data_IF_230729004467
#
_entry.id   IF_230729004467
#
_cell.length_a   1.000
_cell.length_b   1.000
_cell.length_c   1.000
_cell.angle_alpha   90.00
_cell.angle_beta   90.00
_cell.angle_gamma   90.00
#
_symmetry.space_group_name_H-M   'P 1'
#
loop_
_entity.id
_entity.type
_entity.pdbx_description
1 polymer ?
#
# COMPACT_ATOMS: atom_id res chain seq x y z
N UNK A 1 -17.01 -11.65 1.50
CA UNK A 1 -17.05 -10.59 0.42
C UNK A 1 -17.90 -12.16 -0.69
N UNK A 2 -18.67 -11.60 -1.71
CA UNK A 2 -18.73 -12.30 -2.37
C UNK A 2 -18.06 -11.94 -3.63
N UNK A 3 -17.09 -12.93 -4.41
CA UNK A 3 -16.29 -12.84 -5.81
C UNK A 3 -14.78 -11.37 -5.20
N UNK A 4 -14.26 -12.55 -3.84
CA UNK A 4 -12.70 -11.92 -3.67
C UNK A 4 -11.72 -12.46 -4.58
N UNK A 5 -11.08 -11.86 -5.47
CA UNK A 5 -9.82 -12.41 -6.28
C UNK A 5 -8.83 -12.00 -5.11
N UNK A 6 -7.20 -12.81 -5.26
CA UNK A 6 -6.11 -12.69 -4.70
C UNK A 6 -5.84 -11.00 -5.32
N UNK A 7 -4.73 -10.44 -4.29
CA UNK A 7 -4.16 -9.47 -4.88
C UNK A 7 -3.42 -8.87 -5.61
N UNK A 8 -2.62 -10.32 -5.63
CA UNK A 8 -1.74 -10.76 -7.28
C UNK A 8 -2.13 -10.63 -8.26
N UNK A 9 -3.74 -11.03 -8.66
CA UNK A 9 -4.41 -11.11 -9.76
C UNK A 9 -4.76 -9.83 -10.00
N UNK A 10 -5.22 -8.61 -8.95
CA UNK A 10 -5.66 -7.23 -9.20
C UNK A 10 -4.25 -6.37 -9.53
N UNK A 11 -3.13 -6.87 -9.27
CA UNK A 11 -1.81 -6.27 -8.91
C UNK A 11 -1.78 -6.64 -10.69
N UNK A 12 -1.89 -7.37 -10.91
CA UNK A 12 -1.42 -7.61 -12.56
C UNK A 12 -2.47 -7.08 -13.19
N UNK A 13 -3.92 -6.88 -13.00
CA UNK A 13 -4.77 -6.11 -13.98
C UNK A 13 -4.30 -4.57 -14.11
N UNK A 14 -3.76 -3.92 -13.14
CA UNK A 14 -3.67 -2.35 -13.13
C UNK A 14 -2.08 -2.10 -13.35
N UNK A 15 -1.40 -3.38 -13.78
CA UNK A 15 -0.06 -2.97 -13.92
C UNK A 15 0.89 -2.77 -12.97
N UNK A 16 0.49 -2.52 -11.17
CA UNK A 16 1.15 -2.51 -10.65
C UNK A 16 1.84 -3.61 -9.70
N UNK A 17 2.77 -3.04 -8.56
CA UNK A 17 2.87 -4.19 -7.25
C UNK A 17 1.85 -4.58 -6.28
N UNK A 18 1.61 -5.63 -5.82
CA UNK A 18 1.20 -5.82 -4.65
C UNK A 18 1.47 -4.78 -3.14
N UNK A 19 2.59 -4.24 -3.18
CA UNK A 19 2.89 -3.72 -2.22
C UNK A 19 2.60 -2.01 -2.14
N UNK A 20 2.24 -1.78 -3.71
CA UNK A 20 1.73 -0.42 -4.00
C UNK A 20 -0.25 -0.70 -4.13
N UNK A 21 -0.38 -2.11 -4.14
CA UNK A 21 -2.31 -2.10 -3.93
C UNK A 21 -2.17 -2.49 -2.32
N UNK A 22 -1.07 -2.42 -1.33
CA UNK A 22 -1.49 -2.51 -0.05
C UNK A 22 -1.11 -1.05 0.78
N UNK A 23 -0.67 -0.52 -0.27
CA UNK A 23 -0.66 1.15 0.73
C UNK A 23 -2.41 2.04 0.08
N UNK A 24 -2.87 1.19 -1.25
CA UNK A 24 -3.98 1.45 -1.65
C UNK A 24 -5.43 1.11 -0.70
N UNK A 25 -4.85 -0.12 0.02
CA UNK A 25 -5.69 -0.39 0.79
C UNK A 25 -5.72 -0.40 1.96
N UNK A 26 -4.69 0.66 2.72
CA UNK A 26 -4.38 1.31 4.03
C UNK A 26 -5.26 2.61 3.90
N UNK A 27 -4.96 2.97 2.61
CA UNK A 27 -5.10 4.71 2.42
C UNK A 27 -6.60 4.71 2.74
N UNK A 28 -7.18 3.72 1.73
CA UNK A 28 -8.96 3.55 1.25
C UNK A 28 -10.00 3.04 2.40
N UNK A 29 -9.13 2.22 3.21
CA UNK A 29 -9.92 0.86 4.25
C UNK A 29 -9.98 0.05 3.64
N UNK A 30 -9.80 -0.39 2.18
CA UNK A 30 -10.68 -1.82 1.39
C UNK A 30 -10.26 -3.05 2.70
N UNK A 31 -11.37 -3.80 2.72
CA UNK A 31 -11.41 -4.95 3.34
C UNK A 31 -10.60 -6.00 2.56
N UNK A 32 -9.82 -6.60 3.19
CA UNK A 32 -9.01 -7.96 2.92
C UNK A 32 -9.20 -9.16 3.83
N UNK A 33 -8.94 -9.93 3.10
CA UNK A 33 -8.96 -11.31 3.75
C UNK A 33 -8.30 -11.83 3.48
N UNK A 34 -7.15 -11.92 4.82
CA UNK A 34 -5.94 -12.98 4.59
C UNK A 34 -6.58 -14.57 4.25
N UNK A 35 -5.97 -15.59 3.51
CA UNK A 35 -5.70 -16.66 3.13
C UNK A 35 -4.53 -17.55 3.10
N UNK A 36 -3.88 -18.24 4.36
CA UNK A 36 -3.15 -18.91 4.02
C UNK A 36 -1.76 -17.87 4.17
N UNK A 37 -1.23 -17.33 2.76
CA UNK A 37 0.06 -16.46 2.58
C UNK A 37 -0.35 -15.94 1.36
N UNK A 38 -1.66 -15.17 0.97
CA UNK A 38 -2.59 -14.83 0.23
C UNK A 38 -3.52 -13.87 0.33
N UNK A 39 -3.31 -12.55 0.01
CA UNK A 39 -4.49 -11.85 0.28
C UNK A 39 -5.25 -11.68 -0.93
N UNK A 40 -6.97 -11.60 0.04
CA UNK A 40 -7.97 -11.35 -1.27
C UNK A 40 -9.23 -10.27 -1.02
N UNK A 41 -9.23 -9.47 -1.90
CA UNK A 41 -9.93 -8.48 -1.73
C UNK A 41 -11.45 -8.53 -2.97
N UNK A 42 -11.87 -7.31 -2.96
CA UNK A 42 -12.97 -7.40 -4.04
C UNK A 42 -12.27 -6.42 -5.19
N UNK A 43 -12.15 -6.80 -6.57
CA UNK A 43 -11.71 -6.02 -7.55
C UNK A 43 -12.48 -4.79 -7.58
N UNK A 44 -13.84 -4.73 -7.77
CA UNK A 44 -14.47 -3.30 -7.63
C UNK A 44 -14.07 -2.19 -6.85
N UNK A 45 -13.56 -2.59 -5.98
CA UNK A 45 -12.84 -1.81 -4.97
C UNK A 45 -11.58 -0.89 -5.60
N UNK A 46 -10.93 -1.40 -6.27
CA UNK A 46 -9.92 -0.70 -7.32
C UNK A 46 -10.45 -0.16 -8.44
N UNK A 47 -11.57 -0.34 -8.75
CA UNK A 47 -11.83 0.51 -10.29
C UNK A 47 -11.24 2.09 -10.49
N UNK A 48 -11.00 2.64 -8.83
CA UNK A 48 -10.11 3.83 -9.15
C UNK A 48 -8.61 4.12 -9.40
N UNK A 49 -8.43 2.83 -9.69
CA UNK A 49 -7.20 2.59 -10.58
C UNK A 49 -7.11 2.66 -11.99
N UNK A 50 -8.38 2.43 -12.68
CA UNK A 50 -8.54 3.04 -13.89
C UNK A 50 -9.03 3.87 -14.52
N UNK A 51 -9.11 4.60 -13.87
CA UNK A 51 -8.98 6.59 -13.72
C UNK A 51 -7.90 7.09 -13.94
N UNK A 52 -6.91 6.80 -13.25
CA UNK A 52 -5.80 7.51 -12.87
C UNK A 52 -4.56 7.63 -14.01
N UNK A 53 -4.36 8.45 -14.68
CA UNK A 53 -3.69 8.50 -15.90
C UNK A 53 -1.73 8.62 -14.89
N UNK A 54 -1.77 8.88 -13.78
CA UNK A 54 -0.51 8.88 -13.43
C UNK A 54 -0.73 9.11 -11.76
N UNK A 55 -0.54 7.65 -10.95
CA UNK A 55 -0.41 7.90 -9.33
C UNK A 55 1.04 7.53 -9.57
N UNK A 56 1.48 8.62 -9.36
CA UNK A 56 2.52 9.34 -8.56
C UNK A 56 2.26 9.26 -6.92
N UNK A 57 2.78 7.93 -6.50
CA UNK A 57 2.92 7.72 -5.07
C UNK A 57 4.06 8.70 -4.44
N UNK A 58 4.15 9.92 -4.59
CA UNK A 58 4.49 10.74 -3.68
C UNK A 58 5.16 10.16 -2.38
N UNK A 59 5.46 9.50 -2.12
CA UNK A 59 6.42 9.14 -0.78
C UNK A 59 7.56 10.20 -0.66
N UNK A 60 7.02 11.17 0.35
CA UNK A 60 7.72 12.11 1.22
C UNK A 60 8.00 11.17 1.87
N UNK A 61 8.80 11.13 1.66
CA UNK A 61 9.41 10.33 2.72
C UNK A 61 10.46 11.57 3.99
N UNK A 62 9.29 11.78 4.77
CA UNK A 62 9.89 12.43 5.86
C UNK A 62 10.84 11.48 6.85
N UNK A 63 11.98 11.12 6.32
CA UNK A 63 12.75 10.47 7.08
C UNK A 63 13.92 11.87 7.87
N UNK A 64 13.42 12.49 8.77
CA UNK A 64 13.82 12.86 9.72
C UNK A 64 14.20 12.11 10.68
N UNK A 65 14.90 10.99 10.33
CA UNK A 65 15.89 10.41 11.83
C UNK A 65 15.90 11.55 13.17
N UNK A 66 15.35 11.24 14.32
CA UNK A 66 15.79 11.81 15.27
C UNK A 66 17.33 11.71 15.80
N UNK A 67 17.95 12.35 15.26
CA UNK A 67 19.44 12.20 15.47
C UNK A 67 19.53 12.68 17.02
N UNK A 68 19.74 11.76 17.91
CA UNK A 68 20.23 11.62 19.44
C UNK A 68 21.45 12.12 19.66
N UNK A 69 21.97 13.42 19.21
CA UNK A 69 23.54 13.79 19.66
C UNK A 69 23.09 14.27 21.05
N UNK A 70 23.40 13.22 22.40
CA UNK A 70 23.13 13.44 23.58
C UNK A 70 24.54 14.58 23.61
N UNK A 71 24.23 15.76 23.81
CA UNK A 71 25.81 16.58 24.86
C UNK A 71 26.25 15.63 25.73
N UNK A 72 27.46 15.00 25.66
CA UNK A 72 28.03 14.75 26.67
C UNK A 72 28.96 15.58 26.95
N UNK A 73 28.63 16.65 27.35
CA UNK A 73 29.74 18.09 28.01
C UNK A 73 30.54 16.79 29.35
N UNK A 74 31.94 16.35 29.13
CA UNK A 74 32.76 16.41 29.44
C UNK A 74 34.57 16.55 29.49
N UNK A 75 34.83 17.58 30.04
CA UNK A 75 36.13 17.42 30.08
C UNK A 75 36.06 19.00 30.44
#
# INVERSE_FOLDING_TARGET
MKNAVPLNTIAKIYHITVSELLFAVQARRIEVVWLENEAYANASDFEFLNTSDEIFINIETESKFCDDTVDQEFV
#
